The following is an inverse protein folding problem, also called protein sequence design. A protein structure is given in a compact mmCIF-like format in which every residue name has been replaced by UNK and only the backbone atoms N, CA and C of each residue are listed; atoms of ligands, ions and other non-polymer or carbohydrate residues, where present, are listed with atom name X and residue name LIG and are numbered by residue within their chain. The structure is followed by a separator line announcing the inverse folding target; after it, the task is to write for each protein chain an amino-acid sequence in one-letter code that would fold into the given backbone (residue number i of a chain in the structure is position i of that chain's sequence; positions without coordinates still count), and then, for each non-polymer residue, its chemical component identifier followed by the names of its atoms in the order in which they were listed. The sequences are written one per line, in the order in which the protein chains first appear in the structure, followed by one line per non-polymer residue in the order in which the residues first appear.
data_IF_155954146168
#
_entry.id   IF_155954146168
#
_cell.length_a   1.000
_cell.length_b   1.000
_cell.length_c   1.000
_cell.angle_alpha   90.00
_cell.angle_beta   90.00
_cell.angle_gamma   90.00
#
_symmetry.space_group_name_H-M   'P 1'
#
loop_
_entity.id
_entity.type
_entity.pdbx_description
1 polymer ?
#
# COMPACT_ATOMS: atom_id res chain seq x y z
N UNK A 1 0.54 -11.84 -4.52
CA UNK A 1 0.37 -11.23 -5.79
C UNK A 1 2.09 -11.85 -6.48
N UNK A 2 3.00 -12.01 -5.62
CA UNK A 2 4.40 -12.07 -6.00
C UNK A 2 4.57 -13.86 -6.20
N UNK A 3 4.20 -14.15 -5.21
CA UNK A 3 4.19 -15.60 -5.42
C UNK A 3 3.12 -16.57 -6.66
N UNK A 4 2.35 -15.91 -7.08
CA UNK A 4 1.61 -16.22 -8.41
C UNK A 4 2.71 -15.86 -9.49
N UNK A 5 3.28 -14.72 -9.73
CA UNK A 5 3.79 -14.26 -10.67
C UNK A 5 5.45 -15.49 -10.95
N UNK A 6 6.03 -15.54 -9.65
CA UNK A 6 7.12 -16.63 -9.52
C UNK A 6 6.75 -18.10 -9.79
N UNK A 7 5.50 -18.31 -9.64
CA UNK A 7 5.07 -20.09 -10.31
C UNK A 7 4.86 -19.58 -11.64
N UNK A 8 4.23 -18.48 -12.57
CA UNK A 8 3.83 -18.64 -13.62
C UNK A 8 5.03 -18.51 -14.53
N UNK A 9 6.24 -17.70 -14.03
CA UNK A 9 7.21 -17.36 -14.71
C UNK A 9 8.73 -18.58 -14.40
N UNK A 10 8.19 -19.21 -13.41
CA UNK A 10 9.01 -20.31 -13.01
C UNK A 10 10.45 -19.14 -12.45
N UNK A 11 10.35 -18.43 -11.76
CA UNK A 11 11.17 -16.80 -11.04
C UNK A 11 11.23 -17.32 -9.75
N UNK A 12 12.65 -17.20 -9.05
CA UNK A 12 12.15 -17.31 -7.65
C UNK A 12 11.42 -15.86 -6.72
N UNK A 13 11.22 -16.07 -5.66
CA UNK A 13 9.90 -14.63 -4.92
C UNK A 13 10.80 -13.12 -5.02
N UNK A 14 12.06 -13.29 -4.74
CA UNK A 14 13.20 -12.23 -5.02
C UNK A 14 13.16 -11.58 -6.64
N UNK A 15 13.32 -12.98 -7.50
CA UNK A 15 13.31 -12.16 -8.92
C UNK A 15 11.71 -11.46 -9.29
N UNK A 16 10.87 -12.64 -9.00
CA UNK A 16 9.40 -12.03 -9.32
C UNK A 16 9.27 -10.59 -9.32
N UNK A 17 10.11 -9.88 -7.77
CA UNK A 17 9.37 -8.56 -7.43
C UNK A 17 10.51 -7.86 -7.86
N UNK A 18 11.81 -8.02 -7.97
CA UNK A 18 12.22 -6.91 -9.23
C UNK A 18 11.71 -6.89 -10.42
N UNK A 19 11.51 -8.04 -11.01
CA UNK A 19 10.88 -7.83 -12.43
C UNK A 19 9.28 -6.98 -12.44
N UNK A 20 8.29 -7.28 -11.94
CA UNK A 20 7.05 -6.96 -11.36
C UNK A 20 7.72 -5.30 -10.87
N UNK A 21 8.95 -5.08 -10.41
CA UNK A 21 9.43 -3.48 -10.02
C UNK A 21 9.73 -2.56 -11.42
N UNK A 22 10.11 -3.53 -12.53
CA UNK A 22 10.79 -2.92 -13.86
C UNK A 22 9.81 -2.99 -14.85
N UNK A 23 8.54 -3.60 -14.70
CA UNK A 23 6.92 -3.29 -15.07
C UNK A 23 6.42 -2.68 -15.47
N UNK A 24 6.30 -2.15 -14.08
CA UNK A 24 5.70 -0.93 -13.40
C UNK A 24 6.20 0.06 -13.68
N UNK A 25 7.46 -0.02 -13.55
CA UNK A 25 8.34 1.33 -14.01
C UNK A 25 8.03 1.90 -15.20
N UNK A 26 8.28 0.85 -16.06
CA UNK A 26 8.55 0.84 -17.51
C UNK A 26 6.63 0.73 -17.93
N UNK A 27 5.96 0.74 -17.43
CA UNK A 27 4.53 0.74 -18.05
C UNK A 27 3.68 1.74 -17.14
N UNK A 28 4.23 2.26 -16.54
CA UNK A 28 4.09 3.26 -15.21
C UNK A 28 2.16 4.01 -15.72
N UNK A 29 1.99 4.55 -16.62
CA UNK A 29 1.13 5.12 -17.38
C UNK A 29 0.05 4.33 -17.46
N UNK A 30 0.06 3.22 -18.10
CA UNK A 30 -0.59 2.55 -18.70
C UNK A 30 -1.03 1.26 -16.88
N UNK A 31 -0.01 1.46 -16.25
CA UNK A 31 -0.32 0.79 -14.76
C UNK A 31 -1.07 1.41 -13.71
N UNK A 32 -0.78 3.31 -14.11
CA UNK A 32 -1.45 3.75 -13.15
C UNK A 32 -3.17 3.41 -12.59
N UNK A 33 -4.16 3.31 -12.91
CA UNK A 33 -5.42 3.18 -13.01
C UNK A 33 -5.29 2.07 -12.29
N UNK A 34 -4.97 0.83 -12.37
CA UNK A 34 -4.99 -0.19 -12.13
C UNK A 34 -4.11 0.01 -10.27
N UNK A 35 -2.93 0.41 -10.56
CA UNK A 35 -2.28 0.66 -9.06
C UNK A 35 -3.37 1.50 -8.26
N UNK A 36 -3.77 2.39 -9.22
CA UNK A 36 -4.71 3.18 -7.67
C UNK A 36 -5.77 2.33 -7.80
N UNK A 37 -6.66 2.11 -8.21
CA UNK A 37 -7.24 1.12 -7.78
C UNK A 37 -6.94 -0.01 -6.75
N UNK A 38 -6.20 -0.77 -6.79
CA UNK A 38 -5.25 -1.42 -5.74
C UNK A 38 -5.14 -0.74 -4.80
N UNK A 39 -4.56 0.28 -4.67
CA UNK A 39 -4.35 1.32 -3.70
C UNK A 39 -5.76 1.36 -2.72
N UNK A 40 -6.76 1.78 -3.43
CA UNK A 40 -8.16 2.38 -2.74
C UNK A 40 -8.69 1.10 -2.06
N UNK A 41 -8.60 -0.11 -3.22
CA UNK A 41 -8.97 -1.15 -2.11
C UNK A 41 -8.23 -1.62 -0.68
N UNK A 42 -6.67 -1.53 -0.85
CA UNK A 42 -5.96 -1.73 0.20
C UNK A 42 -6.63 -0.55 1.11
N UNK A 43 -6.83 0.54 1.21
CA UNK A 43 -7.29 2.10 2.19
C UNK A 43 -8.38 1.69 2.70
N UNK A 44 -9.35 1.37 1.98
CA UNK A 44 -10.96 0.73 2.40
C UNK A 44 -11.22 -0.52 3.25
N UNK A 45 -9.77 -1.10 3.27
CA UNK A 45 -10.15 -2.41 4.23
C UNK A 45 -8.77 -2.24 5.60
N UNK A 46 -8.46 -0.73 5.60
CA UNK A 46 -7.30 -0.37 6.76
C UNK A 46 -8.21 -0.26 8.16
N UNK A 47 -7.37 -1.32 9.12
CA UNK A 47 -8.52 -1.31 10.17
C UNK A 47 -8.01 0.17 10.94
N UNK A 48 -8.21 1.05 11.38
CA UNK A 48 -7.88 2.64 12.24
C UNK A 48 -7.90 1.63 13.78
N UNK A 49 -6.92 2.01 13.93
CA UNK A 49 -6.53 1.16 15.40
C UNK A 49 -7.17 2.29 16.99
N UNK A 50 -7.12 3.76 16.40
CA UNK A 50 -7.39 4.40 17.14
C UNK A 50 -8.40 5.86 16.41
N UNK A 51 -9.04 6.22 17.10
CA UNK A 51 -9.47 7.27 16.42
C UNK A 51 -8.63 8.83 16.13
N UNK A 52 -7.37 8.34 16.35
CA UNK A 52 -6.39 9.21 16.24
C UNK A 52 -5.64 8.61 15.39
N UNK A 53 -5.40 7.40 14.87
CA UNK A 53 -4.97 6.00 13.98
C UNK A 53 -3.89 5.83 15.25
N UNK A 54 -2.74 4.50 14.91
CA UNK A 54 -2.45 4.17 12.80
C UNK A 54 -3.26 3.91 12.79
N UNK A 55 -3.46 3.69 11.18
CA UNK A 55 -3.92 2.96 10.52
C UNK A 55 -3.32 1.25 10.00
N UNK A 56 -3.65 0.33 10.36
CA UNK A 56 -3.22 -1.08 10.13
C UNK A 56 -3.75 -1.58 8.59
N UNK A 57 -2.58 -1.71 8.01
CA UNK A 57 -3.00 -2.08 6.48
C UNK A 57 -2.11 -3.50 6.54
N UNK A 58 -2.95 -4.73 6.21
CA UNK A 58 -2.47 -5.95 6.14
C UNK A 58 -2.13 -6.40 4.60
N UNK A 59 -0.95 -6.65 4.17
CA UNK A 59 -0.47 -6.93 2.60
C UNK A 59 0.76 -7.80 2.49
N UNK A 60 0.78 -8.76 1.76
CA UNK A 60 1.70 -9.73 1.10
C UNK A 60 2.52 -9.10 0.28
N UNK A 61 2.34 -7.76 -0.28
CA UNK A 61 3.37 -7.34 -1.18
C UNK A 61 4.38 -6.00 -1.31
N UNK A 62 5.67 -5.93 -1.06
CA UNK A 62 6.24 -5.06 -0.89
C UNK A 62 6.14 -4.02 -1.85
N UNK A 63 6.08 -4.73 -3.30
CA UNK A 63 5.92 -3.27 -4.25
C UNK A 63 4.67 -2.53 -4.19
N UNK A 64 3.70 -2.74 -3.37
CA UNK A 64 2.44 -2.02 -3.46
C UNK A 64 2.51 -0.48 -2.17
N UNK A 65 3.35 -1.39 -1.28
CA UNK A 65 3.84 -0.22 -0.40
C UNK A 65 4.96 0.52 -0.89
N UNK A 66 5.78 0.15 -1.85
CA UNK A 66 6.47 0.87 -2.59
C UNK A 66 5.98 1.94 -3.48
N UNK A 67 4.94 1.63 -3.96
CA UNK A 67 3.94 2.44 -4.96
C UNK A 67 3.34 3.48 -4.00
N UNK A 68 2.65 2.93 -2.58
CA UNK A 68 1.99 4.04 -1.46
C UNK A 68 3.17 4.89 -1.26
N UNK A 69 3.88 4.80 -0.80
CA UNK A 69 5.74 5.77 -0.41
C UNK A 69 5.55 6.65 -1.42
N UNK A 70 5.63 5.93 -3.08
CA UNK A 70 5.85 7.21 -4.15
C UNK A 70 4.60 8.11 -4.15
N UNK A 71 3.62 7.51 -4.08
CA UNK A 71 2.29 8.24 -3.89
C UNK A 71 1.96 9.44 -3.07
N UNK A 72 3.03 8.92 -1.49
CA UNK A 72 2.72 10.11 -0.56
C UNK A 72 3.67 11.27 -0.62
N UNK A 73 4.92 10.27 -1.29
CA UNK A 73 6.07 11.66 -1.94
C UNK A 73 5.77 12.42 -2.99
N UNK A 74 4.75 11.89 -3.74
CA UNK A 74 4.32 12.75 -5.19
C UNK A 74 3.51 14.09 -4.34
N UNK A 75 2.29 13.63 -3.39
CA UNK A 75 1.40 14.40 -2.53
C UNK A 75 2.48 15.43 -2.09
N UNK A 76 2.86 15.53 -1.00
CA UNK A 76 3.81 16.08 0.24
C UNK A 76 5.23 14.89 0.78
N UNK A 77 6.20 15.49 0.18
CA UNK A 77 7.58 14.78 0.54
C UNK A 77 7.63 14.59 1.87
N UNK A 78 6.93 15.63 3.34
CA UNK A 78 7.07 15.31 3.85
C UNK A 78 6.24 14.46 4.87
N UNK A 79 5.53 13.72 4.51
CA UNK A 79 4.44 12.92 4.99
C UNK A 79 5.49 11.48 5.67
N UNK A 80 4.83 10.85 6.65
CA UNK A 80 5.34 9.83 6.84
C UNK A 80 5.37 8.51 6.53
N UNK A 81 6.33 7.97 5.55
CA UNK A 81 6.39 6.75 4.75
C UNK A 81 5.31 5.55 5.76
N UNK A 82 4.54 4.73 4.71
CA UNK A 82 3.81 3.73 5.43
C UNK A 82 5.44 2.47 6.09
N UNK A 83 4.99 2.14 6.97
CA UNK A 83 6.32 1.11 7.08
C UNK A 83 5.77 -0.32 7.98
N UNK A 84 6.75 -1.37 8.21
CA UNK A 84 6.32 -2.47 8.26
C UNK A 84 6.25 -2.53 10.09
N UNK A 85 5.09 -2.89 10.53
CA UNK A 85 4.57 -3.17 12.22
C UNK A 85 5.69 -3.91 12.76
N UNK A 86 6.30 -3.86 13.78
CA UNK A 86 7.01 -4.85 14.47
C UNK A 86 6.54 -6.10 14.94
N UNK A 87 7.47 -7.37 14.87
CA UNK A 87 6.39 -8.24 14.86
C UNK A 87 5.69 -9.05 13.91
N UNK A 88 4.88 -7.87 13.18
CA UNK A 88 4.20 -8.63 12.35
C UNK A 88 4.75 -9.04 11.24
N UNK A 89 4.08 -9.90 10.02
CA UNK A 89 4.30 -10.90 9.09
C UNK A 89 4.20 -9.69 8.09
N UNK A 90 2.80 -9.20 7.83
CA UNK A 90 2.57 -8.67 6.53
C UNK A 90 1.63 -7.09 7.22
N UNK A 91 1.74 -6.79 8.39
CA UNK A 91 0.97 -5.62 8.43
C UNK A 91 1.98 -4.70 8.65
N UNK A 92 1.65 -3.81 8.14
CA UNK A 92 2.07 -2.19 7.47
C UNK A 92 0.91 -1.26 8.34
N UNK A 93 2.12 -0.24 8.97
CA UNK A 93 1.28 0.83 10.11
C UNK A 93 1.60 2.37 8.88
N UNK A 94 0.49 3.44 9.03
CA UNK A 94 0.04 4.38 8.54
C UNK A 94 -0.26 5.41 9.33
N UNK A 95 0.50 6.66 9.56
CA UNK A 95 -0.22 7.55 9.90
C UNK A 95 -0.99 8.40 10.05
N UNK A 96 -1.76 8.68 10.94
CA UNK A 96 -3.64 9.43 10.32
C UNK A 96 -3.36 9.96 9.54
N UNK A 97 -2.41 11.58 9.34
CA UNK A 97 -2.00 12.39 8.14
C UNK A 97 -2.00 11.96 7.09
N UNK A 98 -0.79 10.27 6.72
CA UNK A 98 -0.62 9.88 5.38
C UNK A 98 -1.69 8.93 4.52
N UNK A 99 -2.50 8.59 5.99
CA UNK A 99 -3.81 7.76 5.34
C UNK A 99 -4.89 8.93 4.78
N UNK A 100 -4.76 10.00 5.11
CA UNK A 100 -6.05 10.63 4.81
C UNK A 100 -5.69 11.56 3.81
N UNK A 101 -4.63 11.83 3.45
CA UNK A 101 -3.98 12.06 2.33
C UNK A 101 -3.82 11.35 1.20
N UNK A 102 -3.80 10.41 1.51
CA UNK A 102 -3.96 9.18 0.46
C UNK A 102 -5.32 9.07 -0.13
N UNK A 103 -5.72 9.15 0.64
CA UNK A 103 -7.53 8.60 1.02
C UNK A 103 -8.17 10.19 0.03
N UNK A 104 -7.73 11.17 0.22
CA UNK A 104 -8.19 12.95 -0.60
C UNK A 104 -7.59 12.69 -1.42
N UNK A 105 -6.59 12.33 -2.34
CA UNK A 105 -5.96 12.41 -3.22
C UNK A 105 -6.69 10.94 -3.97
N UNK A 106 -6.86 9.84 -3.65
CA UNK A 106 -7.44 8.72 -4.33
C UNK A 106 -9.38 9.15 -4.39
N UNK A 107 -9.96 10.23 -4.16
CA UNK A 107 -11.05 10.77 -3.83
C UNK A 107 -11.92 9.09 -3.39
N UNK A 108 -11.67 9.04 -1.98
CA UNK A 108 -12.09 7.82 -1.01
C UNK A 108 -12.86 8.08 0.12
N UNK A 109 -13.66 7.94 0.96
CA UNK A 109 -13.54 8.31 2.36
C UNK A 109 -12.82 6.90 3.17
N UNK A 110 -12.30 7.97 4.61
CA UNK A 110 -11.63 7.43 5.91
C UNK A 110 -12.55 6.05 6.12
N UNK A 111 -11.84 5.31 6.59
CA UNK A 111 -12.41 4.04 7.53
C UNK A 111 -12.61 4.57 8.71
N UNK A 112 -13.48 4.72 9.87
CA UNK A 112 -13.98 4.93 11.01
C UNK A 112 -13.42 3.77 11.78
N UNK A 113 -12.79 4.68 13.15
CA UNK A 113 -12.55 3.46 13.98
C UNK A 113 -14.10 3.68 14.60
N UNK A 114 -14.23 2.06 15.16
CA UNK A 114 -15.42 1.46 15.19
C UNK A 114 -15.11 0.91 17.09
N UNK A 115 -15.25 1.34 18.08
CA UNK A 115 -14.60 0.82 19.46
C UNK A 115 -15.33 -0.99 19.52
N UNK A 116 -14.80 -2.08 19.25
CA UNK A 116 -15.18 -3.15 19.56
C UNK A 116 -16.22 -3.30 20.86
N UNK A 117 -17.40 -3.16 20.78
CA UNK A 117 -17.79 -2.94 22.06
C UNK A 117 -17.87 -4.84 22.80
#
# INVERSE_FOLDING_TARGET
MSKLLANYFKLRATESRGYLRSIISKYQYQLKSAIDQTIKAILLNAEAQSAVGPYHITLNSANIIEELNKKLATIDGTLASVTKKRGSVSTYEVTKSSYENLCESLQIQPVLYQEDE
#
